data_IF_742487383857
#
_entry.id   IF_742487383857
#
_cell.length_a   1.000
_cell.length_b   1.000
_cell.length_c   1.000
_cell.angle_alpha   90.00
_cell.angle_beta   90.00
_cell.angle_gamma   90.00
#
_symmetry.space_group_name_H-M   'P 1'
#
loop_
_entity.id
_entity.type
_entity.pdbx_description
1 polymer ?
#
# COMPACT_ATOMS: atom_id res chain seq x y z
N UNK A 1 -11.03 3.33 -18.04
CA UNK A 1 -10.22 4.02 -18.01
C UNK A 1 -10.41 3.66 -16.19
N UNK A 2 -11.68 3.76 -15.72
CA UNK A 2 -12.45 3.44 -14.49
C UNK A 2 -12.09 1.89 -13.86
N UNK A 3 -12.44 0.96 -14.60
CA UNK A 3 -12.17 -0.28 -14.43
C UNK A 3 -10.80 -0.45 -14.42
N UNK A 4 -10.04 0.07 -15.44
CA UNK A 4 -8.51 0.17 -15.56
C UNK A 4 -7.72 0.74 -13.99
N UNK A 5 -8.09 1.25 -13.30
CA UNK A 5 -7.62 1.77 -12.02
C UNK A 5 -7.89 1.16 -10.75
N UNK A 6 -9.41 0.80 -10.89
CA UNK A 6 -9.95 0.03 -9.65
C UNK A 6 -9.23 -2.08 -10.11
N UNK A 7 -9.12 -1.87 -10.95
CA UNK A 7 -8.14 -3.02 -10.95
C UNK A 7 -6.71 -3.37 -10.73
N UNK A 8 -6.12 -1.62 -10.79
CA UNK A 8 -4.73 -1.68 -10.26
C UNK A 8 -4.75 -1.28 -8.43
N UNK A 9 -5.84 -1.00 -7.70
CA UNK A 9 -6.14 -1.04 -6.57
C UNK A 9 -6.57 -2.12 -6.59
N UNK A 10 -7.22 -3.49 -6.80
CA UNK A 10 -7.41 -4.85 -6.34
C UNK A 10 -6.02 -5.44 -6.25
N UNK A 11 -5.15 -5.24 -7.94
CA UNK A 11 -3.87 -5.76 -7.44
C UNK A 11 -3.23 -5.15 -6.60
N UNK A 12 -2.70 -3.89 -5.63
CA UNK A 12 -2.23 -3.51 -4.71
C UNK A 12 -2.93 -3.94 -3.49
N UNK A 13 -4.04 -4.48 -3.12
CA UNK A 13 -4.44 -4.83 -1.89
C UNK A 13 -4.21 -6.78 -2.13
N UNK A 14 -4.18 -7.22 -3.39
CA UNK A 14 -3.99 -8.27 -3.10
C UNK A 14 -2.49 -9.00 -3.22
N UNK A 15 -1.62 -7.63 -3.68
CA UNK A 15 -0.09 -7.64 -3.46
C UNK A 15 0.17 -8.02 -2.13
N UNK A 16 -0.69 -6.70 -1.03
CA UNK A 16 -0.28 -7.28 0.21
C UNK A 16 -0.62 -8.18 0.94
N UNK A 17 -2.00 -8.79 0.56
CA UNK A 17 -2.65 -9.80 1.52
C UNK A 17 -1.42 -11.19 0.91
N UNK A 18 -1.21 -11.50 -0.21
CA UNK A 18 0.21 -11.95 -0.37
C UNK A 18 1.43 -11.96 0.25
N UNK A 19 1.74 -11.04 0.57
CA UNK A 19 2.97 -10.99 1.56
C UNK A 19 2.87 -10.94 3.03
N UNK A 20 1.30 -10.98 3.43
CA UNK A 20 0.56 -10.50 4.77
C UNK A 20 0.87 -12.77 5.09
N UNK A 21 -0.02 -12.97 3.93
CA UNK A 21 -0.07 -14.86 4.23
C UNK A 21 1.21 -15.39 4.11
N UNK A 22 2.63 -14.84 3.21
CA UNK A 22 3.81 -15.62 3.12
C UNK A 22 4.33 -15.37 4.67
N UNK A 23 4.13 -14.09 5.07
CA UNK A 23 5.13 -14.39 6.59
C UNK A 23 4.44 -15.63 7.58
N UNK A 24 2.90 -15.12 7.32
CA UNK A 24 2.05 -16.21 8.23
C UNK A 24 2.41 -17.47 8.23
N UNK A 25 3.45 -17.96 7.38
CA UNK A 25 3.45 -19.37 7.27
C UNK A 25 5.36 -19.26 7.29
N UNK A 26 5.41 -18.64 8.02
CA UNK A 26 6.59 -18.75 8.52
C UNK A 26 6.54 -19.32 9.73
N UNK A 27 7.79 -19.67 10.38
CA UNK A 27 8.17 -20.34 11.97
C UNK A 27 8.76 -18.80 12.77
N UNK A 28 7.95 -18.73 13.68
CA UNK A 28 7.98 -17.00 14.66
C UNK A 28 7.70 -16.21 13.55
N UNK A 29 6.91 -16.25 12.76
CA UNK A 29 6.32 -14.79 11.86
C UNK A 29 6.49 -13.53 12.60
N UNK A 30 5.69 -13.68 14.35
CA UNK A 30 6.02 -12.02 15.17
C UNK A 30 7.44 -11.40 15.31
N UNK A 31 8.05 -12.55 15.33
CA UNK A 31 9.63 -12.21 15.69
C UNK A 31 10.69 -11.73 13.62
N UNK A 32 10.09 -12.73 13.46
CA UNK A 32 10.33 -12.12 11.80
C UNK A 32 10.04 -10.79 11.27
N UNK A 33 8.71 -10.50 11.67
CA UNK A 33 7.89 -9.19 11.24
C UNK A 33 8.73 -8.06 11.94
N UNK A 34 9.17 -8.15 13.26
CA UNK A 34 10.05 -6.99 13.87
C UNK A 34 11.40 -6.92 14.12
N UNK A 35 11.87 -8.23 13.41
CA UNK A 35 13.31 -8.56 13.36
C UNK A 35 14.15 -7.13 12.09
N UNK A 36 15.32 -6.66 12.99
CA UNK A 36 16.06 -5.86 13.10
C UNK A 36 16.89 -6.12 11.59
N UNK A 37 16.76 -5.06 10.31
CA UNK A 37 17.66 -5.53 8.88
C UNK A 37 18.14 -4.48 8.29
N UNK A 38 19.25 -4.51 7.98
CA UNK A 38 19.78 -3.46 7.11
C UNK A 38 19.28 -3.48 6.03
N UNK A 39 18.59 -2.42 5.84
CA UNK A 39 17.40 -1.95 4.84
C UNK A 39 16.86 -0.70 4.12
N UNK A 40 16.22 -0.51 3.27
CA UNK A 40 15.61 1.07 3.53
C UNK A 40 14.78 1.09 4.79
N UNK A 41 13.92 0.86 5.67
CA UNK A 41 13.37 0.78 6.66
C UNK A 41 13.97 -0.44 7.65
N UNK A 42 14.15 -0.22 9.01
CA UNK A 42 14.70 -1.31 10.08
C UNK A 42 14.16 -2.80 9.96
N UNK A 43 12.82 -2.80 9.58
CA UNK A 43 12.00 -4.00 9.65
C UNK A 43 11.17 -3.84 8.85
N UNK A 44 10.75 -5.09 8.62
CA UNK A 44 9.60 -5.55 7.74
C UNK A 44 7.97 -4.79 8.01
N UNK A 45 7.82 -4.92 9.50
CA UNK A 45 7.08 -3.98 10.11
C UNK A 45 6.78 -2.53 9.49
N UNK A 46 7.96 -1.84 9.65
CA UNK A 46 8.09 -0.69 9.74
C UNK A 46 8.03 -0.23 8.14
N UNK A 47 8.82 -1.34 7.25
CA UNK A 47 8.20 -1.22 5.90
C UNK A 47 6.47 -1.09 5.17
N UNK A 48 5.71 -2.41 5.96
CA UNK A 48 4.57 -1.73 6.09
C UNK A 48 3.96 -1.01 6.50
N UNK A 49 4.24 -0.33 7.66
CA UNK A 49 4.13 0.99 8.09
C UNK A 49 3.93 2.18 7.16
N UNK A 50 5.48 1.87 6.46
CA UNK A 50 5.85 2.89 5.79
C UNK A 50 4.34 3.11 4.81
N UNK A 51 4.05 1.72 3.65
CA UNK A 51 3.31 1.38 2.82
C UNK A 51 1.49 2.07 3.10
N UNK A 52 1.42 1.74 4.49
CA UNK A 52 0.17 1.92 4.83
C UNK A 52 -0.16 3.71 4.62
N UNK A 53 0.91 4.49 5.74
CA UNK A 53 0.87 5.70 5.70
C UNK A 53 0.51 6.07 4.34
N UNK A 54 1.48 5.64 3.42
CA UNK A 54 1.27 6.74 2.53
C UNK A 54 0.12 6.37 1.90
N UNK A 55 -0.76 5.31 2.06
CA UNK A 55 -1.83 5.13 0.94
C UNK A 55 -2.79 5.91 1.92
N UNK A 56 -2.66 6.06 3.48
CA UNK A 56 -3.40 6.58 4.10
C UNK A 56 -3.20 8.60 3.64
N UNK A 57 -2.19 8.88 3.25
CA UNK A 57 -2.25 9.88 3.36
C UNK A 57 -2.40 10.63 1.59
N UNK A 58 -2.24 9.60 1.31
CA UNK A 58 -3.11 9.74 -0.64
C UNK A 58 -4.49 9.80 -0.52
N UNK A 59 -5.30 8.82 0.29
CA UNK A 59 -6.25 8.89 0.15
C UNK A 59 -6.86 9.79 0.96
N UNK A 60 -6.76 10.53 2.10
CA UNK A 60 -6.97 11.85 2.86
C UNK A 60 -7.15 12.86 1.21
N UNK A 61 -5.28 12.98 0.74
CA UNK A 61 -5.49 14.08 -0.29
C UNK A 61 -6.78 14.26 -1.33
N UNK A 62 -7.01 12.68 -2.08
CA UNK A 62 -8.16 12.47 -2.70
C UNK A 62 -9.50 12.70 -2.12
N UNK A 63 -9.59 12.81 -0.73
CA UNK A 63 -10.92 13.26 0.14
C UNK A 63 -10.77 14.67 0.11
N UNK A 64 -9.76 15.70 -0.24
CA UNK A 64 -9.82 16.84 -0.44
C UNK A 64 -8.96 17.51 0.78
N UNK A 65 -8.62 16.52 1.96
CA UNK A 65 -7.28 17.51 2.37
C UNK A 65 -6.46 17.81 2.05
N UNK A 66 -6.17 19.12 2.22
CA UNK A 66 -4.33 19.76 2.16
C UNK A 66 -3.06 18.47 2.55
N UNK A 67 -2.40 19.03 1.95
CA UNK A 67 -1.18 17.79 1.88
C UNK A 67 -0.21 18.39 3.40
N UNK A 68 -0.19 19.27 3.57
CA UNK A 68 -0.10 19.89 5.07
C UNK A 68 -0.66 18.97 6.41
N UNK A 69 -2.28 18.77 6.23
CA UNK A 69 -2.65 18.37 6.90
C UNK A 69 -2.58 16.69 6.96
N UNK A 70 -2.47 16.01 5.94
CA UNK A 70 -2.43 14.88 5.42
C UNK A 70 -1.00 14.70 6.38
N UNK A 71 -0.22 14.87 5.84
CA UNK A 71 1.65 14.85 6.33
C UNK A 71 1.42 14.68 8.12
N UNK A 72 0.56 15.88 8.57
CA UNK A 72 0.63 16.05 10.25
C UNK A 72 0.42 14.89 10.96
N UNK A 73 -0.71 14.34 10.05
CA UNK A 73 -1.10 12.83 10.35
C UNK A 73 -0.27 11.33 10.62
N UNK A 74 1.01 12.11 10.11
CA UNK A 74 1.78 10.51 10.17
C UNK A 74 2.40 10.01 10.83
N UNK A 75 3.33 11.06 12.03
CA UNK A 75 3.55 10.33 13.55
C UNK A 75 2.08 9.59 14.39
N UNK A 76 1.31 10.23 14.00
CA UNK A 76 -0.11 9.44 14.98
C UNK A 76 -0.28 8.31 14.68
N UNK A 77 0.00 8.21 13.61
CA UNK A 77 -0.17 7.15 12.35
C UNK A 77 0.64 5.98 12.53
N UNK A 78 1.68 6.30 12.71
CA UNK A 78 2.83 5.23 13.15
C UNK A 78 2.75 4.66 14.47
N UNK A 79 3.15 5.74 15.75
CA UNK A 79 2.53 5.22 16.64
C UNK A 79 1.66 4.25 17.02
N UNK A 80 0.70 4.56 16.36
CA UNK A 80 -1.01 3.28 16.21
C UNK A 80 -0.53 1.98 15.79
N UNK A 81 0.46 2.08 14.38
CA UNK A 81 0.94 1.19 14.28
C UNK A 81 2.04 -0.05 14.95
N UNK A 82 2.53 1.29 15.58
CA UNK A 82 3.87 0.59 16.40
C UNK A 82 3.14 -0.64 17.47
N UNK A 83 1.79 -0.33 17.56
CA UNK A 83 1.28 -1.69 18.75
C UNK A 83 1.03 -2.42 17.72
N UNK A 84 0.85 -2.57 16.94
CA UNK A 84 0.17 -3.55 16.02
C UNK A 84 0.70 -4.78 15.80
N UNK A 85 -0.23 -6.29 15.94
CA UNK A 85 0.32 -7.28 15.44
C UNK A 85 0.22 -7.20 13.96
N UNK A 86 0.63 -8.41 13.60
CA UNK A 86 1.04 -8.52 11.77
C UNK A 86 -0.56 -8.84 11.38
N UNK A 87 -1.82 -9.48 12.33
CA UNK A 87 -2.98 -9.81 11.75
C UNK A 87 -3.88 -8.46 11.76
N UNK A 88 -3.74 -7.56 13.17
CA UNK A 88 -4.09 -5.94 12.94
C UNK A 88 -4.08 -5.33 11.82
N UNK A 89 -2.66 -5.34 11.28
CA UNK A 89 -2.04 -4.43 10.61
C UNK A 89 -2.49 -5.23 9.11
N UNK A 90 -2.71 -6.42 8.91
CA UNK A 90 -3.46 -6.81 7.90
C UNK A 90 -4.94 -6.26 7.46
N UNK A 91 -5.64 -6.05 8.77
CA UNK A 91 -7.23 -5.85 8.76
C UNK A 91 -7.02 -4.48 8.68
N UNK A 92 -6.15 -3.75 8.81
CA UNK A 92 -6.13 -1.95 8.47
C UNK A 92 -5.68 -1.91 7.03
N UNK A 93 -4.91 -2.95 6.80
CA UNK A 93 -4.97 -2.77 4.51
C UNK A 93 -5.87 -3.46 4.02
N UNK A 94 -7.02 -4.51 4.28
CA UNK A 94 -8.24 -4.60 4.12
C UNK A 94 -8.59 -3.78 3.92
N UNK A 95 -9.06 -2.79 5.17
CA UNK A 95 -9.89 -1.45 5.58
C UNK A 95 -9.47 -0.30 4.43
N UNK A 96 -8.25 0.20 4.48
CA UNK A 96 -8.16 1.20 3.11
C UNK A 96 -7.97 0.64 1.86
N UNK A 97 -7.85 -0.61 1.68
CA UNK A 97 -8.18 -0.67 0.06
C UNK A 97 -9.51 -0.64 -0.27
N UNK A 98 -10.38 -0.86 0.93
CA UNK A 98 -11.95 -1.13 0.50
C UNK A 98 -12.69 0.52 0.56
N UNK A 99 -11.76 1.70 1.31
CA UNK A 99 -12.09 2.29 1.39
C UNK A 99 -11.73 3.01 -0.04
N UNK A 100 -10.00 2.81 -0.95
CA UNK A 100 -10.25 3.48 -2.09
C UNK A 100 -10.60 2.81 -2.81
N UNK A 101 -11.55 1.72 -2.83
CA UNK A 101 -12.44 1.19 -3.67
C UNK A 101 -14.02 1.90 -3.81
N UNK A 102 -14.46 2.48 -2.63
CA UNK A 102 -15.65 3.04 -2.33
C UNK A 102 -15.59 4.70 -2.91
N UNK A 103 -14.44 5.28 -2.97
CA UNK A 103 -14.08 6.58 -3.53
C UNK A 103 -13.87 6.82 -4.24
N UNK A 104 -13.15 5.77 -5.46
CA UNK A 104 -12.86 5.21 -7.17
C UNK A 104 -14.59 5.27 -7.46
N UNK A 105 -15.69 4.06 -6.76
CA UNK A 105 -16.75 3.79 -7.10
C UNK A 105 -17.73 5.24 -7.61
N UNK A 106 -17.55 5.87 -6.70
CA UNK A 106 -18.22 7.59 -6.43
C UNK A 106 -18.06 8.90 -7.57
N UNK A 107 -16.49 7.86 -8.26
CA UNK A 107 -15.91 9.44 -9.17
C UNK A 107 -16.56 8.65 -10.78
N UNK A 108 -17.20 10.18 -11.27
CA UNK A 108 -17.40 10.23 -12.57
C UNK A 108 -16.28 10.35 -13.80
N UNK A 109 -15.60 11.21 -13.22
CA UNK A 109 -14.30 11.25 -14.78
C UNK A 109 -12.84 11.33 -13.29
N UNK A 110 -12.35 10.04 -13.69
CA UNK A 110 -10.80 9.91 -13.07
C UNK A 110 -9.76 10.37 -13.96
N UNK A 111 -9.97 11.14 -14.76
CA UNK A 111 -8.51 11.60 -15.80
C UNK A 111 -8.84 13.50 -15.36
N UNK A 112 -9.92 14.22 -14.51
CA UNK A 112 -10.23 15.39 -14.11
C UNK A 112 -9.03 15.49 -13.31
N UNK A 113 -8.78 17.06 -13.67
CA UNK A 113 -7.54 17.81 -13.34
C UNK A 113 -7.50 17.45 -11.28
N UNK A 114 -6.79 17.93 -10.99
CA UNK A 114 -6.99 17.83 -9.25
C UNK A 114 -5.57 18.10 -9.34
N UNK A 115 -5.28 19.27 -8.13
CA UNK A 115 -4.41 19.99 -8.04
C UNK A 115 -3.70 20.15 -6.53
N UNK A 116 -2.50 19.81 -6.29
CA UNK A 116 -2.11 19.64 -4.92
C UNK A 116 -0.74 20.44 -4.50
N UNK A 117 -1.16 21.73 -3.40
CA UNK A 117 -0.12 22.49 -2.80
C UNK A 117 0.74 21.27 -2.33
N UNK A 118 2.09 21.25 -2.44
CA UNK A 118 3.12 20.69 -1.64
C UNK A 118 3.67 21.51 -0.92
N UNK A 119 3.71 22.01 0.20
CA UNK A 119 4.64 22.75 0.77
C UNK A 119 6.34 22.32 1.39
N UNK A 120 6.69 21.72 0.32
CA UNK A 120 8.15 21.45 -0.13
C UNK A 120 8.48 21.21 -1.59
N UNK A 121 7.20 20.70 -2.35
CA UNK A 121 7.64 20.18 -3.85
C UNK A 121 6.89 21.76 -4.64
N UNK A 122 6.08 22.51 -4.39
CA UNK A 122 5.07 23.18 -4.90
C UNK A 122 4.21 22.92 -5.36
N UNK A 123 3.00 23.27 -6.17
CA UNK A 123 2.20 22.76 -6.91
C UNK A 123 2.42 21.80 -7.68
N UNK A 124 1.76 20.45 -7.59
CA UNK A 124 1.43 19.79 -8.82
C UNK A 124 -0.05 19.85 -9.27
N UNK A 125 -0.02 19.52 -10.69
CA UNK A 125 -1.45 19.55 -11.52
C UNK A 125 -0.88 18.06 -12.16
N UNK A 126 -2.03 17.48 -11.70
CA UNK A 126 -2.39 15.61 -11.82
C UNK A 126 -3.85 15.08 -12.13
N UNK A 127 -3.86 14.02 -11.63
CA UNK A 127 -5.39 13.46 -11.97
C UNK A 127 -5.64 12.04 -10.91
N UNK A 128 -6.35 12.00 -10.94
CA UNK A 128 -6.77 10.56 -9.38
C UNK A 128 -6.06 9.60 -10.07
N UNK A 129 -6.61 9.78 -11.29
CA UNK A 129 -5.72 7.77 -11.97
C UNK A 129 -4.08 8.25 -11.74
N UNK A 130 -3.46 9.17 -11.78
CA UNK A 130 -1.74 9.24 -11.87
C UNK A 130 -1.77 9.26 -9.90
N UNK A 131 -2.48 9.87 -9.31
CA UNK A 131 -2.48 9.44 -8.01
C UNK A 131 -2.94 8.07 -7.59
N UNK A 132 -3.81 7.51 -8.51
CA UNK A 132 -3.92 5.62 -7.63
C UNK A 132 -2.34 5.38 -8.35
N UNK A 133 -2.16 6.07 -9.39
CA UNK A 133 -0.99 5.13 -9.95
C UNK A 133 0.23 5.08 -9.42
N UNK A 134 0.44 6.19 -8.73
CA UNK A 134 1.60 6.78 -7.79
C UNK A 134 1.48 5.36 -6.61
N UNK A 135 0.51 5.86 -5.82
CA UNK A 135 0.02 4.73 -4.38
C UNK A 135 0.35 3.09 -4.89
N UNK A 136 -0.02 2.34 -6.32
CA UNK A 136 0.37 1.43 -6.75
C UNK A 136 1.92 1.00 -6.68
N UNK A 137 2.34 1.77 -7.63
CA UNK A 137 4.20 1.91 -7.63
C UNK A 137 4.28 2.08 -7.11
N UNK A 138 4.53 3.06 -5.44
CA UNK A 138 4.85 3.37 -4.29
C UNK A 138 4.70 1.96 -3.96
N UNK A 139 3.69 1.05 -3.32
CA UNK A 139 3.50 -0.34 -2.55
C UNK A 139 4.48 -1.36 -3.75
N UNK A 140 4.34 -1.55 -4.62
CA UNK A 140 5.41 -2.26 -5.14
C UNK A 140 6.75 -2.15 -5.10
N UNK A 141 7.51 -0.89 -5.32
CA UNK A 141 8.79 -0.77 -4.74
C UNK A 141 8.60 -0.99 -3.16
N UNK A 142 8.19 -0.53 -2.65
CA UNK A 142 8.54 -1.32 -0.71
C UNK A 142 8.36 -2.71 -1.14
N UNK A 143 6.93 -3.15 -0.96
CA UNK A 143 6.85 -5.08 -1.42
C UNK A 143 8.04 -5.96 -2.00
N UNK A 144 8.90 -5.04 -2.85
CA UNK A 144 9.65 -5.97 -3.31
C UNK A 144 11.36 -5.69 -2.65
N UNK A 145 11.30 -4.27 -1.18
CA UNK A 145 12.06 -4.37 -0.35
C UNK A 145 11.63 -5.44 0.65
N UNK A 146 10.12 -6.00 1.05
CA UNK A 146 10.03 -6.84 2.28
C UNK A 146 10.28 -7.98 1.61
N UNK A 147 10.33 -8.00 0.27
CA UNK A 147 10.44 -9.62 -0.23
C UNK A 147 12.50 -9.52 -0.12
N UNK A 148 12.78 -8.68 -0.34
CA UNK A 148 13.99 -8.97 0.04
C UNK A 148 14.91 -8.92 1.15
N UNK A 149 14.40 -8.13 1.95
CA UNK A 149 14.60 -8.88 3.83
C UNK A 149 14.01 -10.13 3.99
N UNK A 150 12.73 -11.02 3.55
CA UNK A 150 12.44 -12.07 4.11
C UNK A 150 13.69 -13.40 3.63
N UNK A 151 14.29 -13.09 2.40
CA UNK A 151 15.35 -13.45 2.37
C UNK A 151 16.34 -13.54 2.83
N UNK A 152 16.83 -12.00 3.48
CA UNK A 152 17.92 -11.62 4.05
C UNK A 152 17.82 -12.70 5.31
N UNK A 153 16.47 -12.94 6.14
CA UNK A 153 16.33 -13.64 6.98
C UNK A 153 16.31 -15.38 6.89
N UNK A 154 16.26 -15.51 5.40
CA UNK A 154 16.81 -17.09 5.67
C UNK A 154 15.75 -17.62 5.02
N UNK A 155 14.22 -16.96 3.96
CA UNK A 155 13.30 -17.83 3.71
C UNK A 155 13.14 -17.13 2.34
N UNK A 156 12.35 -18.15 1.81
CA UNK A 156 12.02 -17.80 0.57
C UNK A 156 10.57 -16.63 0.54
N UNK A 157 10.72 -16.31 -0.04
CA UNK A 157 9.18 -14.79 -0.67
C UNK A 157 8.06 -15.58 -1.28
N UNK A 158 7.13 -14.97 -1.89
CA UNK A 158 5.84 -14.83 -2.86
C UNK A 158 5.97 -14.10 -3.75
N UNK A 159 5.51 -14.41 -5.05
CA UNK A 159 5.28 -14.09 -6.10
C UNK A 159 3.96 -13.10 -6.32
N UNK A 160 4.53 -11.34 -7.01
CA UNK A 160 3.36 -10.78 -6.77
C UNK A 160 3.58 -10.15 -8.00
N UNK A 161 3.56 -10.24 -8.91
CA UNK A 161 3.23 -9.93 -10.17
C UNK A 161 2.10 -9.76 -10.85
N UNK A 162 1.78 -8.27 -11.58
CA UNK A 162 0.87 -8.15 -11.81
C UNK A 162 0.39 -9.31 -12.90
N UNK A 163 1.16 -9.64 -13.61
CA UNK A 163 0.70 -10.74 -14.91
C UNK A 163 0.16 -12.03 -14.04
N UNK A 164 0.67 -12.36 -12.86
CA UNK A 164 0.57 -13.44 -12.19
C UNK A 164 -1.06 -13.27 -11.71
N UNK A 165 -1.51 -11.71 -10.80
CA UNK A 165 -2.80 -11.20 -10.60
C UNK A 165 -3.87 -11.63 -11.83
N UNK A 166 -3.37 -11.15 -13.19
CA UNK A 166 -4.33 -11.13 -14.56
C UNK A 166 -4.90 -12.80 -14.71
N UNK A 167 -3.80 -13.70 -14.51
CA UNK A 167 -3.94 -14.85 -14.76
C UNK A 167 -4.99 -15.45 -13.83
N UNK A 168 -5.10 -14.84 -12.28
CA UNK A 168 -5.22 -15.59 -11.15
C UNK A 168 -6.96 -15.15 -11.35
N UNK A 169 -7.43 -14.36 -11.62
CA UNK A 169 -8.49 -13.17 -12.16
C UNK A 169 -9.10 -13.77 -13.02
N UNK A 170 -8.36 -14.13 -14.19
CA UNK A 170 -9.53 -14.78 -15.38
C UNK A 170 -9.35 -16.32 -14.70
N UNK A 171 -8.57 -16.96 -14.11
CA UNK A 171 -8.78 -18.16 -13.62
C UNK A 171 -10.16 -18.03 -12.80
N UNK A 172 -10.91 -17.18 -12.18
CA UNK A 172 -12.24 -17.08 -11.27
C UNK A 172 -13.15 -16.66 -12.34
N UNK A 173 -13.07 -16.14 -13.36
CA UNK A 173 -14.40 -16.08 -14.29
C UNK A 173 -14.56 -16.74 -15.28
N UNK A 174 -14.42 -18.26 -14.93
CA UNK A 174 -14.37 -19.13 -15.76
C UNK A 174 -15.22 -20.15 -14.32
#
# INVERSE_FOLDING_TARGET
MKDYILKQCDYHAWANTRLFNRLKELPNYETIFKEQIQSVFPSIKDTFAHIYITDQVWLHILHGRSMSEAIQDREKLKKQIDTKSLNELEEMFLNIANQYKEFLSTQQDVHAEFVIKNPYAGTLHTSILELVQHVVNHGTYHRGNITAMIRQLGHSSTMMDFVLYLHMIQKKGK
#
